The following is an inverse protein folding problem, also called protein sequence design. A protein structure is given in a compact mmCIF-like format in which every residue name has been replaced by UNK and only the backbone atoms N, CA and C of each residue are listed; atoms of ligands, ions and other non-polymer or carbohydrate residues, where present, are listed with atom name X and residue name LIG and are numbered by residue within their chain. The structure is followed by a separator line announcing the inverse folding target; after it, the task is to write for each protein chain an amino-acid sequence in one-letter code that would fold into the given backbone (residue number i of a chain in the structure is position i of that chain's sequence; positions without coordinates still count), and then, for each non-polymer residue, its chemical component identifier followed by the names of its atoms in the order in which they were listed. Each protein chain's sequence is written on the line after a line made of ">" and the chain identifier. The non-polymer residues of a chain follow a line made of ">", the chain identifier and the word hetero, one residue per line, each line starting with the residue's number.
data_IF_742764073945
#
_entry.id   IF_742764073945
#
_cell.length_a   1.000
_cell.length_b   1.000
_cell.length_c   1.000
_cell.angle_alpha   90.00
_cell.angle_beta   90.00
_cell.angle_gamma   90.00
#
_symmetry.space_group_name_H-M   'P 1'
#
loop_
_entity.id
_entity.type
_entity.pdbx_description
1 polymer ?
#
# COMPACT_ATOMS: atom_id res chain seq x y z
N UNK A 1 -14.40 -27.78 -27.93
CA UNK A 1 -14.73 -27.94 -26.51
C UNK A 1 -14.49 -26.72 -25.70
N UNK A 2 -15.37 -25.69 -25.18
CA UNK A 2 -15.26 -25.06 -24.38
C UNK A 2 -14.50 -25.10 -22.99
N UNK A 3 -12.62 -25.14 -22.42
CA UNK A 3 -12.46 -25.16 -21.15
C UNK A 3 -13.37 -24.32 -20.21
N UNK A 4 -14.51 -24.84 -19.11
CA UNK A 4 -15.19 -23.97 -18.20
C UNK A 4 -13.78 -23.74 -17.74
N UNK A 5 -13.73 -22.14 -17.22
CA UNK A 5 -13.00 -21.80 -15.59
C UNK A 5 -13.89 -22.42 -14.50
N UNK A 6 -12.84 -23.78 -14.16
CA UNK A 6 -13.21 -24.22 -12.46
C UNK A 6 -12.76 -22.83 -11.60
N UNK A 7 -13.98 -22.56 -10.62
CA UNK A 7 -13.69 -21.62 -9.44
C UNK A 7 -13.70 -22.48 -8.28
N UNK A 8 -12.61 -21.67 -7.60
CA UNK A 8 -11.80 -22.66 -6.58
C UNK A 8 -13.04 -22.25 -5.31
N UNK A 9 -13.31 -23.25 -4.45
CA UNK A 9 -14.42 -23.37 -3.08
C UNK A 9 -14.21 -21.75 -2.70
N UNK A 10 -13.24 -21.16 -2.54
CA UNK A 10 -12.98 -19.63 -2.17
C UNK A 10 -13.97 -18.64 -2.84
N UNK A 11 -13.60 -19.17 -4.23
CA UNK A 11 -14.51 -18.46 -5.15
C UNK A 11 -16.03 -18.39 -5.73
N UNK A 12 -16.75 -19.43 -5.28
CA UNK A 12 -17.68 -20.05 -5.02
C UNK A 12 -18.64 -19.62 -3.62
N UNK A 13 -17.96 -19.28 -2.57
CA UNK A 13 -18.26 -19.15 -1.65
C UNK A 13 -18.50 -17.59 -1.84
N UNK A 14 -17.28 -16.65 -1.94
CA UNK A 14 -17.96 -15.51 -2.40
C UNK A 14 -18.49 -15.36 -3.53
N UNK A 15 -18.78 -15.93 -4.45
CA UNK A 15 -20.27 -15.35 -5.34
C UNK A 15 -21.36 -15.99 -4.54
N UNK A 16 -21.57 -16.56 -4.11
CA UNK A 16 -22.98 -16.94 -3.40
C UNK A 16 -23.24 -16.20 -2.26
N UNK A 17 -22.50 -15.98 -1.48
CA UNK A 17 -22.29 -14.38 -0.68
C UNK A 17 -22.54 -13.35 -1.16
N UNK A 18 -22.41 -12.95 -2.61
CA UNK A 18 -23.02 -12.16 -3.20
C UNK A 18 -24.04 -12.72 -4.43
N UNK A 19 -24.93 -13.55 -3.57
CA UNK A 19 -26.17 -13.18 -4.01
C UNK A 19 -26.51 -14.34 -5.75
N UNK A 20 -25.33 -14.41 -6.40
CA UNK A 20 -25.32 -14.91 -7.76
C UNK A 20 -25.78 -16.09 -7.58
N UNK A 21 -27.12 -17.01 -8.64
CA UNK A 21 -27.73 -18.07 -8.66
C UNK A 21 -26.25 -19.01 -9.53
N UNK A 22 -26.93 -20.27 -9.58
CA UNK A 22 -25.95 -20.99 -10.33
C UNK A 22 -26.00 -21.08 -11.70
N UNK A 23 -26.96 -20.57 -12.66
CA UNK A 23 -27.12 -20.71 -13.89
C UNK A 23 -26.14 -18.85 -14.12
N UNK A 24 -26.17 -18.11 -13.15
CA UNK A 24 -25.29 -16.66 -13.10
C UNK A 24 -23.58 -16.80 -12.82
N UNK A 25 -23.77 -18.28 -11.75
CA UNK A 25 -22.23 -18.35 -11.46
C UNK A 25 -21.56 -19.32 -12.76
N UNK A 26 -22.75 -19.70 -13.94
CA UNK A 26 -22.38 -20.63 -15.02
C UNK A 26 -21.52 -19.38 -15.58
N UNK A 27 -22.47 -18.89 -16.57
CA UNK A 27 -22.48 -17.60 -16.86
C UNK A 27 -21.45 -17.07 -16.61
N UNK A 28 -20.70 -16.47 -15.06
CA UNK A 28 -20.08 -15.70 -15.37
C UNK A 28 -18.48 -16.57 -15.65
N UNK A 29 -18.58 -18.14 -15.53
CA UNK A 29 -17.21 -18.91 -15.81
C UNK A 29 -16.68 -18.53 -17.34
N UNK A 30 -18.29 -18.43 -18.07
CA UNK A 30 -18.22 -18.73 -19.32
C UNK A 30 -17.59 -17.66 -19.74
N UNK A 31 -18.34 -16.48 -19.13
CA UNK A 31 -17.37 -14.98 -19.89
C UNK A 31 -16.25 -14.50 -19.34
N UNK A 32 -15.58 -15.35 -18.33
CA UNK A 32 -14.36 -15.93 -18.25
C UNK A 32 -13.76 -16.63 -18.74
N UNK A 33 -14.00 -17.31 -19.50
CA UNK A 33 -13.49 -18.80 -19.98
C UNK A 33 -13.46 -17.85 -21.63
N UNK A 34 -14.05 -16.87 -22.35
CA UNK A 34 -14.66 -16.48 -23.58
C UNK A 34 -13.18 -15.26 -23.52
N UNK A 35 -13.11 -14.84 -21.81
CA UNK A 35 -12.13 -13.50 -22.31
C UNK A 35 -10.48 -14.10 -21.72
N UNK A 36 -10.79 -15.09 -21.59
CA UNK A 36 -9.18 -15.80 -21.43
C UNK A 36 -8.94 -16.46 -23.20
N UNK A 37 -9.59 -16.30 -23.67
CA UNK A 37 -9.40 -16.85 -25.27
C UNK A 37 -9.62 -16.05 -25.94
N UNK A 38 -9.99 -15.13 -26.32
CA UNK A 38 -10.04 -13.87 -26.91
C UNK A 38 -8.72 -12.96 -26.83
N UNK A 39 -8.43 -12.57 -28.40
CA UNK A 39 -7.28 -11.69 -28.00
C UNK A 39 -8.20 -10.50 -28.79
N UNK A 40 -7.07 -9.22 -27.97
CA UNK A 40 -7.70 -8.34 -27.27
C UNK A 40 -6.91 -7.76 -25.90
N UNK A 41 -7.51 -6.40 -26.01
CA UNK A 41 -7.44 -5.66 -24.35
C UNK A 41 -8.40 -5.96 -23.91
N UNK A 42 -8.54 -5.92 -21.79
CA UNK A 42 -9.71 -6.53 -21.14
C UNK A 42 -10.61 -5.19 -21.50
N UNK A 43 -10.69 -4.46 -22.52
CA UNK A 43 -11.57 -3.63 -22.32
C UNK A 43 -12.55 -3.67 -23.78
N UNK A 44 -11.99 -3.85 -24.78
CA UNK A 44 -12.30 -4.34 -25.69
C UNK A 44 -13.34 -5.59 -25.60
N UNK A 45 -13.39 -6.53 -24.80
CA UNK A 45 -13.99 -7.57 -24.23
C UNK A 45 -15.44 -7.17 -23.50
N UNK A 46 -14.23 -6.12 -22.58
CA UNK A 46 -15.81 -5.73 -21.84
C UNK A 46 -16.67 -4.90 -22.73
N UNK A 47 -16.29 -3.95 -23.79
CA UNK A 47 -16.93 -3.55 -24.64
C UNK A 47 -18.21 -3.59 -25.62
N UNK A 48 -17.66 -4.90 -25.78
CA UNK A 48 -18.32 -6.35 -26.30
C UNK A 48 -19.66 -6.66 -25.85
N UNK A 49 -19.40 -6.64 -24.95
CA UNK A 49 -19.84 -7.26 -23.66
C UNK A 49 -21.94 -6.74 -23.79
N UNK A 50 -22.96 -7.23 -23.64
CA UNK A 50 -24.17 -6.79 -23.06
C UNK A 50 -24.64 -6.20 -21.65
N UNK A 51 -25.24 -5.38 -21.78
CA UNK A 51 -25.83 -4.76 -20.86
C UNK A 51 -26.00 -5.89 -19.39
N UNK A 52 -26.87 -6.90 -20.09
CA UNK A 52 -26.73 -8.22 -19.10
C UNK A 52 -25.65 -9.16 -18.53
N UNK A 53 -24.72 -8.98 -19.08
CA UNK A 53 -23.37 -9.51 -18.80
C UNK A 53 -22.75 -8.40 -18.20
N UNK A 54 -22.25 -7.14 -18.10
CA UNK A 54 -21.83 -6.18 -17.78
C UNK A 54 -22.78 -5.85 -16.54
N UNK A 55 -23.61 -6.26 -15.95
CA UNK A 55 -24.37 -6.40 -14.91
C UNK A 55 -24.39 -7.31 -14.22
N UNK A 56 -23.97 -8.72 -14.84
CA UNK A 56 -23.18 -10.03 -14.36
C UNK A 56 -22.00 -10.06 -13.63
N UNK A 57 -21.20 -9.46 -14.65
CA UNK A 57 -19.73 -8.73 -14.54
C UNK A 57 -19.95 -8.03 -13.10
N UNK A 58 -20.59 -6.89 -12.41
CA UNK A 58 -20.61 -5.99 -11.92
C UNK A 58 -21.16 -6.81 -10.47
N UNK A 59 -22.59 -7.48 -10.38
CA UNK A 59 -22.42 -8.02 -9.60
C UNK A 59 -21.26 -9.02 -8.46
N UNK A 60 -20.91 -9.73 -10.39
CA UNK A 60 -19.43 -10.81 -9.29
C UNK A 60 -18.62 -10.22 -8.83
N UNK A 61 -18.11 -9.04 -8.71
CA UNK A 61 -17.07 -8.29 -8.35
C UNK A 61 -18.02 -7.27 -7.15
N UNK A 62 -18.95 -7.57 -6.55
CA UNK A 62 -19.78 -6.53 -6.12
C UNK A 62 -19.44 -4.86 -5.89
N UNK A 63 -19.62 -4.39 -7.28
CA UNK A 63 -19.48 -3.00 -7.46
C UNK A 63 -20.81 -2.41 -7.64
N UNK A 64 -20.79 -1.56 -6.45
CA UNK A 64 -21.82 0.01 -6.09
C UNK A 64 -22.09 0.39 -7.18
N UNK A 65 -21.20 0.68 -8.35
CA UNK A 65 -21.41 1.47 -9.30
C UNK A 65 -22.07 0.60 -10.91
N UNK A 66 -22.84 0.89 -11.79
CA UNK A 66 -22.19 0.22 -12.93
C UNK A 66 -20.92 0.68 -13.43
N UNK A 67 -20.74 -0.34 -14.49
CA UNK A 67 -19.35 -0.48 -15.35
C UNK A 67 -19.23 0.54 -16.46
N UNK A 68 -18.41 1.79 -15.94
CA UNK A 68 -18.05 2.74 -17.45
C UNK A 68 -16.94 2.33 -17.87
N UNK A 69 -16.92 1.19 -18.55
CA UNK A 69 -15.61 0.61 -19.53
C UNK A 69 -14.62 1.74 -19.72
N UNK A 70 -15.39 2.72 -20.96
CA UNK A 70 -14.28 3.82 -21.08
C UNK A 70 -13.52 4.66 -20.39
N UNK A 71 -13.86 4.81 -19.13
CA UNK A 71 -12.92 4.67 -18.01
C UNK A 71 -12.27 4.25 -17.35
N UNK A 72 -12.07 3.44 -17.63
CA UNK A 72 -11.44 1.96 -16.84
C UNK A 72 -10.11 2.12 -17.13
N UNK A 73 -8.84 2.05 -16.54
CA UNK A 73 -7.73 1.93 -16.77
C UNK A 73 -7.90 -0.15 -17.17
N UNK A 74 -6.57 -0.29 -18.30
CA UNK A 74 -6.38 -1.75 -18.73
C UNK A 74 -6.44 -2.76 -17.45
N UNK A 75 -5.92 -2.26 -16.66
CA UNK A 75 -5.88 -3.09 -14.85
C UNK A 75 -6.74 -3.28 -14.99
N UNK A 76 -7.75 -2.25 -14.40
CA UNK A 76 -8.88 -2.44 -14.15
C UNK A 76 -10.10 -3.16 -14.53
N UNK A 77 -10.09 -3.20 -16.00
CA UNK A 77 -10.54 -3.69 -17.14
C UNK A 77 -10.32 -5.03 -16.81
N UNK A 78 -8.70 -5.32 -16.63
CA UNK A 78 -8.16 -7.09 -16.38
C UNK A 78 -9.12 -7.62 -15.41
N UNK A 79 -8.65 -6.85 -14.33
CA UNK A 79 -9.30 -7.21 -12.81
C UNK A 79 -10.89 -7.57 -12.76
N UNK A 80 -11.74 -7.04 -13.49
CA UNK A 80 -13.27 -7.08 -13.47
C UNK A 80 -13.59 -8.51 -14.36
N UNK A 81 -12.37 -9.45 -15.17
CA UNK A 81 -12.49 -10.77 -15.59
C UNK A 81 -11.51 -11.35 -14.97
N UNK A 82 -11.00 -11.16 -13.54
CA UNK A 82 -10.47 -12.01 -12.42
C UNK A 82 -10.81 -12.86 -12.01
N UNK A 83 -10.57 -14.09 -11.32
CA UNK A 83 -11.34 -15.30 -10.47
C UNK A 83 -11.92 -14.52 -9.09
N UNK A 84 -13.29 -14.58 -8.78
CA UNK A 84 -13.31 -13.71 -7.53
C UNK A 84 -12.63 -14.01 -6.31
N UNK A 85 -11.89 -15.19 -6.33
CA UNK A 85 -10.85 -15.48 -4.56
C UNK A 85 -9.91 -14.16 -5.31
N UNK A 86 -9.50 -13.66 -6.28
CA UNK A 86 -8.39 -12.90 -6.49
C UNK A 86 -7.38 -13.75 -6.73
N UNK A 87 -6.76 -14.66 -6.95
CA UNK A 87 -5.63 -15.45 -7.78
C UNK A 87 -4.94 -15.23 -8.52
N UNK A 88 -5.71 -14.53 -9.98
CA UNK A 88 -5.15 -14.51 -11.01
C UNK A 88 -5.16 -12.84 -11.50
N UNK A 89 -5.73 -12.23 -9.86
CA UNK A 89 -5.51 -10.98 -10.67
C UNK A 89 -3.96 -10.10 -11.03
N UNK A 90 -4.19 -9.15 -11.67
CA UNK A 90 -2.94 -8.30 -11.95
C UNK A 90 -2.81 -7.06 -11.58
N UNK A 91 -1.45 -6.52 -11.21
CA UNK A 91 -1.21 -4.99 -10.89
C UNK A 91 -0.12 -4.54 -12.42
N UNK A 92 -0.69 -4.07 -13.16
CA UNK A 92 -0.38 -3.74 -14.76
C UNK A 92 1.55 -2.72 -14.29
N UNK A 93 0.95 -2.08 -13.86
CA UNK A 93 2.08 -0.28 -13.61
C UNK A 93 2.68 -0.90 -12.40
N UNK A 94 2.74 -1.95 -12.29
CA UNK A 94 3.73 -2.42 -10.65
C UNK A 94 3.62 -1.07 -9.75
N UNK A 95 2.37 -0.58 -9.27
CA UNK A 95 2.78 0.14 -8.16
C UNK A 95 2.69 -0.13 -6.63
N UNK A 96 1.81 -1.25 -6.92
CA UNK A 96 1.38 -2.07 -5.58
C UNK A 96 0.03 -1.55 -5.03
N UNK A 97 -0.73 -0.97 -6.19
CA UNK A 97 -2.13 -0.30 -5.94
C UNK A 97 -2.99 -1.65 -6.87
N UNK A 98 -3.64 -2.22 -6.89
CA UNK A 98 -4.50 -3.06 -7.59
C UNK A 98 -6.23 -2.33 -7.95
N UNK A 99 -6.13 -2.27 -9.02
CA UNK A 99 -7.40 -1.93 -9.55
C UNK A 99 -8.61 -2.84 -9.91
N UNK A 100 -9.73 -2.79 -9.45
CA UNK A 100 -10.90 -3.88 -10.29
C UNK A 100 -11.64 -2.42 -10.33
N UNK A 101 -12.43 -2.79 -11.74
CA UNK A 101 -12.80 -1.56 -12.05
C UNK A 101 -12.35 -0.20 -11.89
N UNK A 102 -13.26 0.65 -11.38
CA UNK A 102 -12.66 2.31 -10.74
C UNK A 102 -12.17 1.94 -9.30
N UNK A 103 -12.36 0.70 -8.57
CA UNK A 103 -11.61 1.06 -7.65
C UNK A 103 -10.58 0.59 -7.19
N UNK A 104 -9.66 1.10 -6.05
CA UNK A 104 -7.96 1.01 -6.17
C UNK A 104 -8.31 0.21 -5.04
N UNK A 105 -7.10 -0.85 -4.60
CA UNK A 105 -7.02 -1.20 -3.39
C UNK A 105 -5.54 -1.70 -3.30
N UNK A 106 -4.86 -0.94 -2.19
CA UNK A 106 -3.31 -1.05 -1.49
C UNK A 106 -3.34 -2.68 -1.04
N UNK A 107 -2.54 -3.50 -1.43
CA UNK A 107 -2.08 -4.74 -1.17
C UNK A 107 -0.64 -5.00 -1.01
N UNK A 108 -0.33 -5.52 -0.24
CA UNK A 108 1.10 -6.07 0.22
C UNK A 108 0.74 -7.67 0.63
N UNK A 109 1.94 -8.41 0.27
CA UNK A 109 2.93 -8.10 -0.65
C UNK A 109 2.07 -7.49 -2.09
N UNK A 110 2.47 -7.20 -3.18
CA UNK A 110 2.31 -6.72 -3.89
C UNK A 110 1.47 -7.69 -4.94
N UNK A 111 0.22 -7.77 -6.06
CA UNK A 111 0.22 -9.28 -6.99
C UNK A 111 1.17 -9.52 -7.69
N UNK A 112 2.21 -8.67 -7.91
CA UNK A 112 3.40 -8.98 -8.46
C UNK A 112 4.67 -9.83 -8.07
N UNK A 113 4.45 -9.36 -6.66
CA UNK A 113 5.45 -10.43 -6.15
C UNK A 113 5.59 -11.75 -6.09
N UNK A 114 7.33 -12.15 -6.11
CA UNK A 114 7.39 -13.87 -6.18
C UNK A 114 6.70 -14.77 -5.35
N UNK A 115 6.41 -15.55 -5.52
CA UNK A 115 5.83 -16.68 -4.35
C UNK A 115 6.44 -16.83 -2.91
N UNK A 116 7.71 -16.55 -3.08
CA UNK A 116 8.69 -17.10 -1.71
C UNK A 116 8.59 -15.33 -0.74
N UNK A 117 8.60 -14.51 -1.37
CA UNK A 117 7.87 -12.91 -0.51
C UNK A 117 6.68 -13.03 -0.21
N UNK A 118 5.42 -13.70 -0.96
CA UNK A 118 4.37 -14.06 -0.36
C UNK A 118 3.88 -14.96 0.86
N UNK A 119 4.82 -16.01 0.64
CA UNK A 119 4.91 -17.29 1.45
C UNK A 119 5.81 -16.66 3.38
N UNK A 120 6.94 -15.51 2.64
CA UNK A 120 7.45 -15.21 3.63
C UNK A 120 6.83 -14.16 4.39
N UNK A 121 5.46 -13.39 3.63
CA UNK A 121 4.58 -12.07 4.32
C UNK A 121 3.66 -13.42 5.54
N UNK A 122 3.11 -14.25 4.67
CA UNK A 122 2.34 -15.41 5.69
C UNK A 122 2.44 -15.89 6.98
N UNK A 123 3.76 -16.16 6.60
CA UNK A 123 4.20 -16.78 7.69
C UNK A 123 5.08 -15.59 8.63
N UNK A 124 5.49 -14.40 8.41
CA UNK A 124 6.22 -13.52 9.23
C UNK A 124 4.59 -12.97 10.15
N UNK A 125 2.88 -13.09 9.48
CA UNK A 125 2.23 -12.27 10.01
C UNK A 125 0.98 -13.22 10.42
N UNK A 126 0.91 -14.36 10.30
CA UNK A 126 0.60 -15.62 10.48
C UNK A 126 -0.30 -15.47 12.57
N UNK A 127 0.60 -14.97 13.38
CA UNK A 127 0.22 -14.63 15.03
C UNK A 127 -0.65 -13.52 15.06
N UNK A 128 -0.80 -12.25 13.86
CA UNK A 128 -1.11 -11.03 14.20
C UNK A 128 -2.55 -10.86 14.09
N UNK A 129 -3.04 -10.00 14.52
CA UNK A 129 -4.28 -9.36 14.17
C UNK A 129 -4.74 -8.57 12.59
N UNK A 130 -5.89 -9.21 12.57
CA UNK A 130 -6.06 -8.23 11.21
C UNK A 130 -5.57 -6.72 10.91
N UNK A 131 -6.43 -6.10 11.96
CA UNK A 131 -5.60 -4.76 11.95
C UNK A 131 -4.38 -4.51 11.97
N UNK A 132 -3.67 -5.16 12.65
CA UNK A 132 -2.29 -5.12 12.61
C UNK A 132 -1.36 -5.21 11.52
N UNK A 133 -2.06 -6.57 10.71
CA UNK A 133 -1.85 -6.52 9.57
C UNK A 133 -1.90 -5.99 8.41
N UNK A 134 -3.12 -5.50 8.25
CA UNK A 134 -3.30 -3.90 7.47
C UNK A 134 -3.07 -2.65 7.47
N UNK A 135 -2.38 -2.76 8.86
CA UNK A 135 -1.32 -1.77 9.71
C UNK A 135 -0.25 -1.82 8.55
N UNK A 136 0.52 -3.02 8.68
CA UNK A 136 1.53 -3.47 8.38
C UNK A 136 1.62 -3.54 6.56
N UNK A 137 0.52 -4.30 6.03
CA UNK A 137 0.38 -3.84 4.43
C UNK A 137 0.64 -2.47 3.79
N UNK A 138 0.12 -1.41 4.79
CA UNK A 138 -0.10 -0.18 4.26
C UNK A 138 1.79 0.10 4.75
N UNK A 139 2.05 0.47 5.75
CA UNK A 139 3.40 0.64 5.85
C UNK A 139 4.44 0.01 5.28
N UNK A 140 4.42 -1.48 4.69
CA UNK A 140 5.72 -2.35 3.65
C UNK A 140 4.92 -1.40 2.29
N UNK A 141 4.22 -1.53 1.85
CA UNK A 141 3.22 -0.63 0.07
C UNK A 141 4.19 0.75 0.33
N UNK A 142 3.98 1.42 1.70
CA UNK A 142 5.19 2.73 2.19
C UNK A 142 6.37 2.62 1.63
N UNK A 143 7.10 1.69 2.06
CA UNK A 143 8.05 1.47 2.26
C UNK A 143 8.67 1.17 0.93
N UNK A 144 8.00 0.37 -0.14
CA UNK A 144 8.27 -0.14 -1.25
C UNK A 144 8.26 0.77 -2.32
N UNK A 145 6.62 1.31 -2.14
CA UNK A 145 6.44 2.19 -3.53
C UNK A 145 6.29 3.54 -3.35
N UNK A 146 6.76 3.78 -1.64
CA UNK A 146 6.49 4.98 -1.23
C UNK A 146 4.92 5.89 -1.44
N UNK A 147 5.28 7.08 -1.28
CA UNK A 147 3.84 7.91 -1.44
C UNK A 147 3.71 8.99 -2.40
N UNK A 148 3.04 8.76 -3.51
CA UNK A 148 2.89 10.04 -4.09
C UNK A 148 1.77 10.83 -3.56
N UNK A 149 3.03 12.23 -4.47
CA UNK A 149 2.07 13.65 -3.69
C UNK A 149 2.38 14.27 -4.70
N UNK A 150 0.89 15.32 -4.98
CA UNK A 150 0.91 15.77 -6.52
C UNK A 150 1.97 17.32 -6.14
N UNK A 151 2.46 17.01 -7.43
CA UNK A 151 3.79 17.79 -7.29
C UNK A 151 5.06 17.56 -6.93
N UNK A 152 5.36 16.23 -6.69
CA UNK A 152 6.77 15.63 -5.81
C UNK A 152 6.56 14.74 -7.09
N UNK A 153 8.00 14.45 -7.59
CA UNK A 153 8.53 13.22 -8.19
C UNK A 153 8.04 11.91 -6.95
N UNK A 154 7.17 11.05 -7.35
CA UNK A 154 7.47 9.35 -6.56
C UNK A 154 8.63 8.64 -6.60
N UNK A 155 8.77 7.80 -6.00
CA UNK A 155 9.79 6.59 -5.91
C UNK A 155 9.43 5.92 -7.33
N UNK A 156 10.07 6.06 -8.00
CA UNK A 156 10.13 5.03 -9.28
C UNK A 156 9.98 4.07 -8.81
N UNK A 157 9.08 3.28 -9.12
CA UNK A 157 8.91 1.49 -8.69
C UNK A 157 9.48 0.56 -9.56
N UNK A 158 10.87 -0.23 -8.69
CA UNK A 158 11.11 -0.97 -9.77
C UNK A 158 10.64 -2.23 -10.17
N UNK A 159 11.35 -2.84 -11.23
CA UNK A 159 10.26 -3.89 -11.52
C UNK A 159 10.50 -4.88 -10.48
N UNK A 160 9.64 -5.86 -10.81
CA UNK A 160 9.42 -6.70 -9.17
C UNK A 160 10.76 -7.66 -9.20
N UNK A 161 11.12 -7.85 -10.23
CA UNK A 161 12.90 -8.87 -9.85
C UNK A 161 13.53 -8.02 -9.20
N UNK A 162 13.43 -6.69 -9.26
CA UNK A 162 14.78 -5.54 -8.75
C UNK A 162 14.39 -5.42 -7.51
N UNK A 163 13.04 -4.80 -7.38
CA UNK A 163 12.64 -4.91 -6.56
C UNK A 163 12.53 -6.18 -5.08
N UNK A 164 12.79 -7.54 -5.10
CA UNK A 164 12.30 -8.56 -4.63
C UNK A 164 13.99 -9.31 -4.72
N UNK A 165 14.97 -8.70 -5.45
CA UNK A 165 16.36 -9.19 -5.62
C UNK A 165 17.10 -9.11 -4.85
N UNK A 166 18.06 -10.10 -4.31
CA UNK A 166 18.60 -9.61 -2.81
C UNK A 166 19.29 -8.27 -2.26
N UNK A 167 19.80 -7.68 -3.44
CA UNK A 167 19.84 -5.75 -3.54
C UNK A 167 19.12 -4.90 -2.59
N UNK A 168 17.25 -5.57 -3.96
CA UNK A 168 16.41 -4.98 -2.95
C UNK A 168 16.03 -5.37 -2.00
N UNK A 169 15.51 -6.48 -1.22
CA UNK A 169 15.12 -6.66 -0.16
C UNK A 169 16.55 -6.21 0.66
N UNK A 170 18.06 -6.08 0.75
CA UNK A 170 18.75 -5.93 1.51
C UNK A 170 18.59 -4.12 1.73
N UNK A 171 18.12 -3.48 1.06
CA UNK A 171 18.42 -1.94 0.28
C UNK A 171 16.37 -2.09 1.31
N UNK A 172 15.69 -2.52 1.23
CA UNK A 172 14.64 -2.41 1.67
C UNK A 172 14.67 -2.56 3.45
N UNK A 173 15.53 -3.69 3.75
CA UNK A 173 15.66 -4.00 5.39
C UNK A 173 16.37 -2.59 5.88
N UNK A 174 17.53 -2.29 4.91
CA UNK A 174 18.17 -1.16 5.28
C UNK A 174 16.91 0.10 5.57
N UNK A 175 16.51 0.27 4.80
CA UNK A 175 15.35 1.58 4.51
C UNK A 175 14.63 1.51 6.45
N UNK A 176 13.53 0.56 6.52
CA UNK A 176 12.83 0.37 7.08
C UNK A 176 13.75 0.17 8.98
N UNK A 177 14.62 -0.44 8.90
CA UNK A 177 15.78 -0.61 10.23
C UNK A 177 16.17 0.68 10.85
N UNK A 178 16.49 1.74 9.62
CA UNK A 178 17.06 2.93 9.71
C UNK A 178 15.63 3.75 10.19
N UNK A 179 14.48 3.60 9.67
CA UNK A 179 13.00 4.31 10.17
C UNK A 179 12.93 3.64 11.77
N UNK A 180 12.85 2.42 11.88
CA UNK A 180 12.40 2.09 13.11
C UNK A 180 13.79 2.47 14.51
N UNK A 181 15.06 2.85 13.87
CA UNK A 181 16.11 2.85 14.98
C UNK A 181 15.82 4.49 15.05
N UNK A 182 15.25 5.61 14.11
CA UNK A 182 14.74 6.83 14.54
C UNK A 182 13.68 6.93 15.05
N UNK A 183 12.80 5.80 14.76
CA UNK A 183 11.70 5.91 15.93
C UNK A 183 12.22 5.93 17.06
N UNK A 184 12.75 4.78 17.90
CA UNK A 184 13.05 4.13 18.90
C UNK A 184 13.71 5.36 19.55
N UNK A 185 14.63 6.06 18.53
CA UNK A 185 15.27 6.97 19.37
C UNK A 185 14.39 8.47 19.50
N UNK A 186 13.41 8.11 19.23
CA UNK A 186 12.30 9.37 19.65
C UNK A 186 11.50 9.13 20.60
N UNK A 187 10.87 7.88 20.45
CA UNK A 187 9.71 7.15 21.23
C UNK A 187 10.36 6.29 22.36
N UNK A 188 11.09 5.92 22.02
CA UNK A 188 11.64 4.65 22.45
C UNK A 188 11.13 3.36 22.08
N UNK A 189 11.03 2.27 22.76
CA UNK A 189 10.66 1.07 22.73
C UNK A 189 9.06 0.60 23.10
N UNK A 190 8.52 1.42 22.07
CA UNK A 190 6.52 1.46 22.08
C UNK A 190 6.39 -0.34 21.94
N UNK A 191 5.09 -0.43 22.28
CA UNK A 191 4.27 -1.71 21.64
C UNK A 191 4.72 -1.61 20.60
N UNK A 192 4.35 -0.97 19.80
CA UNK A 192 4.12 -0.80 18.74
C UNK A 192 5.45 -0.53 17.54
N UNK A 193 6.94 -0.14 18.38
CA UNK A 193 7.86 -0.22 17.62
C UNK A 193 8.51 -1.37 17.92
N UNK A 194 8.24 -2.65 18.77
CA UNK A 194 8.42 -3.96 19.58
C UNK A 194 7.93 -4.88 18.34
N UNK A 195 6.70 -4.77 18.24
CA UNK A 195 6.03 -5.21 16.99
C UNK A 195 6.28 -5.42 15.88
N UNK A 196 6.77 -4.15 14.99
CA UNK A 196 7.52 -3.77 13.76
C UNK A 196 9.35 -4.37 13.87
N UNK A 197 9.45 -4.16 14.97
CA UNK A 197 11.01 -5.49 15.13
C UNK A 197 10.90 -6.52 14.88
N UNK A 198 9.38 -7.12 15.53
CA UNK A 198 9.35 -8.38 15.38
C UNK A 198 8.76 -8.81 13.96
N UNK A 199 7.82 -8.05 13.33
CA UNK A 199 7.94 -8.49 12.16
C UNK A 199 8.83 -8.06 11.17
N UNK A 200 9.73 -7.51 11.12
CA UNK A 200 10.99 -7.31 10.51
C UNK A 200 12.14 -8.96 10.70
N UNK A 201 12.52 -9.15 11.41
CA UNK A 201 13.26 -10.24 12.17
C UNK A 201 12.52 -11.31 12.13
N UNK A 202 11.31 -11.55 11.45
CA UNK A 202 10.68 -12.51 11.21
C UNK A 202 10.22 -12.93 9.61
N UNK A 203 9.93 -11.90 9.25
CA UNK A 203 9.98 -11.08 7.61
C UNK A 203 11.39 -11.55 7.06
N UNK A 204 12.56 -11.01 7.53
CA UNK A 204 13.34 -10.85 7.03
C UNK A 204 13.81 -12.39 7.21
N UNK A 205 14.10 -12.97 8.30
CA UNK A 205 14.52 -14.43 8.03
C UNK A 205 13.74 -15.59 7.21
N UNK A 206 12.23 -15.30 7.50
CA UNK A 206 11.68 -16.15 6.03
C UNK A 206 11.93 -15.93 4.49
N UNK A 207 12.56 -14.91 4.91
CA UNK A 207 13.06 -14.42 2.90
C UNK A 207 14.22 -14.56 2.89
N UNK A 208 14.94 -15.34 3.71
CA UNK A 208 16.34 -15.73 3.72
C UNK A 208 16.33 -17.80 3.49
N UNK A 209 15.00 -17.82 3.62
CA UNK A 209 15.33 -19.35 3.99
C UNK A 209 14.63 -19.67 2.14
N UNK A 210 15.40 -20.73 1.72
CA UNK A 210 15.08 -21.55 0.58
C UNK A 210 13.39 -22.08 0.98
N UNK A 211 12.82 -21.48 -0.62
CA UNK A 211 11.38 -22.51 -0.07
C UNK A 211 11.15 -23.83 -0.38
N UNK A 212 11.60 -24.41 1.34
CA UNK A 212 11.09 -25.69 1.28
C UNK A 212 9.38 -25.65 1.05
N UNK A 213 9.13 -26.53 -0.08
CA UNK A 213 7.88 -26.58 -0.29
C UNK A 213 7.13 -26.96 0.47
N UNK A 214 5.90 -26.19 1.82
CA UNK A 214 5.33 -27.16 2.53
C UNK A 214 3.64 -27.91 1.78
N UNK A 215 4.36 -28.72 1.64
CA UNK A 215 2.35 -29.53 1.22
C UNK A 215 2.03 -30.13 2.59
N UNK A 216 0.70 -29.87 2.49
CA UNK A 216 -0.38 -29.80 2.85
C UNK A 216 -0.27 -30.72 3.90
N UNK A 217 -0.84 -29.96 5.05
CA UNK A 217 -1.34 -30.71 6.28
C UNK A 217 -2.85 -30.35 6.61
N UNK A 218 -3.93 -30.15 5.79
CA UNK A 218 -5.03 -30.11 6.15
C UNK A 218 -5.30 -31.64 7.45
N UNK A 219 -5.44 -31.66 8.64
CA UNK A 219 -6.40 -32.81 9.46
C UNK A 219 -6.93 -31.80 11.13
N UNK A 220 -8.68 -31.79 10.45
CA UNK A 220 -9.08 -32.20 12.01
C UNK A 220 -9.46 -31.69 13.75
N UNK A 221 -9.83 -31.01 13.70
CA UNK A 221 -10.63 -31.14 15.43
C UNK A 221 -11.84 -30.15 14.86
N UNK A 222 -12.96 -31.19 14.78
CA UNK A 222 -14.05 -30.98 15.39
C UNK A 222 -14.45 -31.22 16.48
N UNK A 223 -14.83 -30.50 17.23
CA UNK A 223 -16.05 -30.56 18.46
C UNK A 223 -15.84 -29.84 19.66
N UNK A 224 -17.23 -28.96 19.69
CA UNK A 224 -17.80 -28.50 20.99
C UNK A 224 -19.03 -27.95 20.89
N UNK A 225 -20.04 -28.69 21.03
CA UNK A 225 -21.68 -28.27 20.57
C UNK A 225 -21.67 -27.68 22.31
N UNK A 226 -22.34 -26.21 22.68
CA UNK A 226 -23.89 -26.36 23.04
C UNK A 226 -23.02 -25.45 24.66
N UNK A 227 -23.96 -24.30 24.36
CA UNK A 227 -25.07 -23.66 25.38
C UNK A 227 -25.70 -22.24 24.90
N UNK A 228 -27.19 -22.71 24.49
CA UNK A 228 -27.96 -21.72 24.51
C UNK A 228 -28.65 -21.45 25.48
N UNK A 229 -28.75 -20.20 25.85
CA UNK A 229 -30.13 -19.52 26.58
C UNK A 229 -30.23 -18.27 26.52
N UNK A 230 -31.55 -18.17 25.98
CA UNK A 230 -32.29 -16.75 25.48
C UNK A 230 -32.24 -16.11 27.46
N UNK A 231 -32.60 -14.81 27.51
CA UNK A 231 -33.48 -13.80 27.73
C UNK A 231 -33.55 -12.59 27.34
N UNK A 232 -34.83 -12.45 26.51
CA UNK A 232 -35.36 -10.64 25.81
C UNK A 232 -35.13 -9.75 27.33
N UNK A 233 -35.71 -8.17 26.83
CA UNK A 233 -36.17 -7.59 26.29
C UNK A 233 -36.17 -6.05 26.67
N UNK A 234 -35.61 -5.48 26.30
CA UNK A 234 -36.31 -3.86 26.01
C UNK A 234 -35.25 -2.92 27.25
N UNK A 235 -35.47 -1.51 27.04
CA UNK A 235 -35.86 -0.40 26.04
C UNK A 235 -34.62 0.78 26.52
N UNK A 236 -34.87 1.61 25.04
CA UNK A 236 -34.78 2.78 24.96
C UNK A 236 -33.61 4.10 25.44
N UNK A 237 -32.78 4.67 24.57
CA UNK A 237 -32.61 5.96 24.45
C UNK A 237 -31.30 6.40 25.49
N UNK A 238 -30.27 6.79 24.63
CA UNK A 238 -29.62 8.17 24.20
C UNK A 238 -28.30 7.71 22.53
N UNK A 239 -28.54 9.23 21.93
CA UNK A 239 -27.71 9.36 21.40
C UNK A 239 -26.97 10.43 21.93
N UNK A 240 -25.32 10.13 21.58
CA UNK A 240 -24.75 11.14 21.70
C UNK A 240 -23.12 10.35 20.72
N UNK A 241 -23.16 11.40 19.59
CA UNK A 241 -21.92 11.33 18.42
C UNK A 241 -20.52 11.14 19.67
N UNK A 242 -20.04 10.35 18.31
CA UNK A 242 -18.57 10.10 18.53
C UNK A 242 -18.21 9.99 17.08
N UNK A 243 -17.44 10.94 16.54
CA UNK A 243 -16.72 11.37 15.20
C UNK A 243 -15.43 12.36 15.86
N UNK A 244 -13.93 11.75 15.65
CA UNK A 244 -12.86 12.47 15.36
C UNK A 244 -11.71 12.31 16.63
N UNK A 245 -11.21 10.97 16.76
CA UNK A 245 -9.76 10.48 17.15
C UNK A 245 -9.08 10.08 16.19
N UNK A 246 -9.64 9.21 15.04
CA UNK A 246 -8.74 7.90 14.54
C UNK A 246 -8.32 8.74 13.07
N UNK A 247 -8.43 9.94 12.73
CA UNK A 247 -8.18 11.04 11.57
C UNK A 247 -6.58 11.85 11.92
N UNK A 248 -6.77 11.85 12.96
CA UNK A 248 -5.64 12.71 13.76
C UNK A 248 -4.11 12.09 13.77
N UNK A 249 -4.18 10.76 14.08
CA UNK A 249 -3.29 10.01 14.26
C UNK A 249 -2.68 9.66 13.06
N UNK A 250 -3.22 9.37 12.08
CA UNK A 250 -2.74 9.46 10.42
C UNK A 250 -2.15 10.33 10.01
N UNK A 251 -3.40 11.78 9.90
CA UNK A 251 -2.36 13.01 9.44
C UNK A 251 -1.12 13.62 9.96
N UNK A 252 -1.21 12.91 11.21
CA UNK A 252 0.24 13.47 12.50
C UNK A 252 1.02 12.59 11.36
N UNK A 253 1.47 11.33 11.51
CA UNK A 253 2.26 9.69 10.82
C UNK A 253 2.36 10.59 9.55
N UNK A 254 1.57 10.90 8.65
CA UNK A 254 1.84 11.64 7.15
C UNK A 254 2.77 12.32 7.12
N UNK A 255 2.01 13.64 8.55
CA UNK A 255 2.99 14.58 8.21
C UNK A 255 4.41 14.40 8.78
N UNK A 256 4.62 13.32 9.73
CA UNK A 256 6.13 13.15 9.80
C UNK A 256 6.86 12.17 9.26
N UNK A 257 6.40 11.87 8.24
CA UNK A 257 7.26 10.90 7.32
C UNK A 257 7.83 12.10 6.25
N UNK A 258 6.93 12.96 5.86
CA UNK A 258 7.06 13.96 4.92
C UNK A 258 7.79 15.30 5.51
N UNK A 259 8.07 15.40 6.71
CA UNK A 259 8.94 16.11 7.82
C UNK A 259 10.48 15.61 7.15
N UNK A 260 10.48 14.27 8.09
CA UNK A 260 11.47 13.12 7.84
C UNK A 260 12.15 13.30 6.63
N UNK A 261 11.64 13.16 5.53
CA UNK A 261 11.77 12.97 3.99
C UNK A 261 12.23 14.33 3.31
N UNK A 262 11.50 15.14 4.04
CA UNK A 262 12.56 16.43 3.48
C UNK A 262 13.40 16.92 4.31
N UNK A 263 13.74 16.31 5.45
CA UNK A 263 15.19 16.77 6.38
C UNK A 263 14.94 17.68 7.02
N UNK A 264 13.31 17.99 7.75
CA UNK A 264 12.79 19.01 8.18
C UNK A 264 12.87 19.09 9.63
N UNK A 265 13.62 19.66 10.22
CA UNK A 265 13.58 19.55 12.12
C UNK A 265 12.48 20.19 12.82
N UNK A 266 11.75 19.04 12.62
CA UNK A 266 9.98 19.32 13.55
C UNK A 266 10.18 19.99 15.18
N UNK A 267 11.39 19.85 15.57
CA UNK A 267 11.61 20.70 17.09
C UNK A 267 11.81 22.02 16.64
N UNK A 268 12.47 22.36 15.61
CA UNK A 268 12.57 24.20 15.17
C UNK A 268 11.52 24.52 14.59
N UNK A 269 10.51 23.83 13.82
CA UNK A 269 9.22 24.49 14.09
C UNK A 269 8.15 24.82 14.64
N UNK A 270 8.76 23.10 15.80
CA UNK A 270 7.76 23.45 16.89
C UNK A 270 7.95 25.00 18.22
N UNK A 271 9.32 24.80 18.08
CA UNK A 271 10.07 26.07 19.07
C UNK A 271 9.65 27.35 18.31
N UNK A 272 8.86 27.68 17.26
CA UNK A 272 8.76 28.87 16.19
C UNK A 272 7.22 29.08 16.81
N UNK A 273 6.90 27.89 16.50
CA UNK A 273 5.23 27.78 16.85
C UNK A 273 4.84 28.00 18.47
N UNK A 274 5.54 27.58 19.19
CA UNK A 274 5.54 27.87 20.67
C UNK A 274 6.24 29.67 21.22
N UNK A 275 7.09 30.03 20.27
CA UNK A 275 7.57 31.68 20.49
C UNK A 275 6.55 32.18 19.49
N UNK A 276 5.62 31.78 18.21
CA UNK A 276 4.69 32.54 18.06
C UNK A 276 3.35 33.11 18.79
N UNK A 277 2.95 31.50 19.56
CA UNK A 277 1.93 31.63 20.95
C UNK A 277 2.33 32.69 22.35
N UNK A 278 3.55 32.33 22.58
CA UNK A 278 4.53 33.02 23.50
C UNK A 278 4.56 34.67 23.23
N UNK A 279 4.65 34.98 22.02
CA UNK A 279 4.59 36.08 21.27
C UNK A 279 2.87 36.76 21.75
N UNK A 280 2.20 36.19 21.07
CA UNK A 280 0.79 36.32 20.80
C UNK A 280 0.49 37.05 22.62
N UNK A 281 0.40 35.48 23.65
CA UNK A 281 0.01 36.09 24.99
C UNK A 281 0.77 36.73 26.07
N UNK A 282 1.79 37.32 25.41
CA UNK A 282 2.45 38.51 25.86
C UNK A 282 1.29 39.40 26.42
N UNK A 283 1.37 39.98 27.58
CA UNK A 283 0.77 41.43 27.94
C UNK A 283 1.14 42.32 28.05
N UNK A 284 2.79 42.45 27.81
CA UNK A 284 3.73 43.48 27.58
C UNK A 284 4.26 44.03 26.58
N UNK A 285 3.73 43.50 25.43
CA UNK A 285 3.60 44.05 24.03
C UNK A 285 3.16 44.90 23.56
N UNK A 286 3.38 45.58 22.43
CA UNK A 286 2.57 46.71 21.88
C UNK A 286 1.61 45.79 20.85
N UNK A 287 0.77 46.81 20.26
CA UNK A 287 -0.16 45.72 19.08
C UNK A 287 0.89 46.03 17.79
N UNK A 288 2.01 47.03 17.33
CA UNK A 288 2.72 46.90 16.39
C UNK A 288 3.78 46.19 16.57
N UNK A 289 4.39 45.68 17.66
CA UNK A 289 5.49 44.90 17.82
C UNK A 289 5.46 43.40 18.08
N UNK A 290 3.62 43.14 18.63
CA UNK A 290 3.58 41.75 18.35
C UNK A 290 3.65 41.14 16.64
N UNK A 291 2.56 42.16 16.37
CA UNK A 291 2.60 41.87 14.64
C UNK A 291 3.83 41.76 13.90
N UNK A 292 4.91 42.83 14.33
CA UNK A 292 6.30 42.57 13.70
C UNK A 292 6.87 41.29 13.94
N UNK A 293 6.86 40.95 15.09
CA UNK A 293 7.54 39.87 15.93
C UNK A 293 6.97 38.20 15.30
N UNK A 294 5.63 38.08 15.13
CA UNK A 294 4.86 36.99 14.75
C UNK A 294 5.72 36.94 13.16
N UNK A 295 5.71 38.35 12.15
CA UNK A 295 5.87 38.39 10.93
C UNK A 295 7.26 37.95 10.85
N UNK A 296 7.97 38.00 11.70
CA UNK A 296 9.45 37.77 11.42
C UNK A 296 9.74 36.01 11.88
N UNK A 297 9.14 35.73 12.91
CA UNK A 297 8.83 33.97 12.97
C UNK A 297 8.15 33.08 11.45
N UNK A 298 7.17 33.97 11.27
CA UNK A 298 6.67 33.28 10.12
C UNK A 298 7.38 33.11 8.86
N UNK A 299 8.32 34.47 8.86
CA UNK A 299 9.09 34.53 7.80
C UNK A 299 10.33 33.76 7.89
N UNK A 300 11.13 33.27 8.96
CA UNK A 300 12.06 32.45 9.52
C UNK A 300 11.04 30.88 9.27
N UNK A 301 10.24 30.28 9.48
CA UNK A 301 9.04 29.25 9.50
C UNK A 301 9.30 28.95 7.81
N UNK A 302 8.90 30.29 6.77
CA UNK A 302 8.92 29.90 5.30
C UNK A 302 10.41 30.07 5.19
N UNK A 303 11.55 29.96 5.36
CA UNK A 303 13.08 30.04 4.64
C UNK A 303 13.27 28.96 5.26
N UNK A 304 13.41 27.98 6.50
CA UNK A 304 13.25 26.78 6.85
C UNK A 304 12.69 25.77 5.71
N UNK A 305 11.28 26.12 5.36
CA UNK A 305 10.97 25.10 4.29
C UNK A 305 11.31 25.44 3.04
N UNK A 306 11.62 26.28 2.51
CA UNK A 306 12.16 27.01 1.36
C UNK A 306 13.53 26.07 1.22
N UNK A 307 14.68 26.13 2.17
CA UNK A 307 15.57 25.68 2.45
C UNK A 307 15.33 24.00 2.36
N UNK A 308 14.61 23.55 3.32
CA UNK A 308 14.13 21.75 2.96
C UNK A 308 14.09 21.34 1.68
N UNK A 309 13.30 22.17 0.72
CA UNK A 309 13.07 22.11 -0.72
C UNK A 309 14.46 22.31 -1.61
N UNK A 310 14.85 22.96 -1.29
CA UNK A 310 16.22 23.14 -2.23
C UNK A 310 17.20 22.10 -1.98
N UNK A 311 17.25 21.77 -0.52
CA UNK A 311 18.08 20.51 -0.57
C UNK A 311 17.40 19.50 -0.91
N UNK A 312 16.48 19.15 -1.13
CA UNK A 312 15.82 17.99 -1.61
C UNK A 312 15.85 17.83 -3.07
N UNK A 313 15.81 18.99 -3.82
CA UNK A 313 15.92 19.06 -5.25
C UNK A 313 17.59 18.84 -5.74
N UNK A 314 18.20 19.52 -4.71
CA UNK A 314 20.14 19.56 -4.91
C UNK A 314 20.10 17.70 -4.86
N UNK A 315 19.81 17.48 -3.58
CA UNK A 315 20.13 15.94 -3.14
C UNK A 315 20.01 15.20 -4.45
N UNK A 316 18.57 15.15 -4.85
CA UNK A 316 17.90 14.12 -6.56
C UNK A 316 19.22 14.60 -6.89
N UNK A 317 19.34 16.04 -7.56
CA UNK A 317 20.42 16.17 -8.96
C UNK A 317 21.61 16.06 -8.59
N UNK A 318 22.12 15.36 -7.34
CA UNK A 318 23.50 15.23 -6.84
C UNK A 318 23.42 13.06 -7.09
N UNK A 319 22.33 12.91 -7.03
CA UNK A 319 21.72 11.49 -7.55
C UNK A 319 21.72 11.26 -8.68
N UNK A 320 21.04 11.66 -9.29
CA UNK A 320 20.95 11.69 -10.74
C UNK A 320 22.74 11.59 -11.55
N UNK A 321 23.58 12.86 -11.10
CA UNK A 321 24.74 12.78 -11.14
C UNK A 321 25.67 11.57 -10.86
N UNK A 322 25.50 11.01 -9.63
CA UNK A 322 26.46 9.74 -9.32
C UNK A 322 25.91 8.73 -10.25
N UNK A 323 24.65 8.35 -10.43
CA UNK A 323 23.73 7.61 -11.15
C UNK A 323 24.21 7.65 -12.61
N UNK A 324 24.08 8.46 -13.28
CA UNK A 324 24.41 8.86 -14.81
C UNK A 324 26.31 8.83 -14.70
N UNK A 325 26.90 8.92 -13.79
CA UNK A 325 28.22 8.66 -13.71
C UNK A 325 29.18 7.12 -13.81
N UNK A 326 27.89 6.64 -12.98
CA UNK A 326 28.34 4.85 -12.93
C UNK A 326 27.96 4.18 -13.96
N UNK A 327 26.95 4.69 -14.35
CA UNK A 327 26.50 3.77 -15.93
C UNK A 327 27.57 4.60 -16.95
N UNK A 328 28.36 5.48 -16.47
CA UNK A 328 29.49 5.84 -17.83
C UNK A 328 30.77 5.21 -17.70
N UNK A 329 31.12 4.66 -16.27
CA UNK A 329 32.14 3.94 -16.00
C UNK A 329 31.87 2.44 -16.19
N UNK A 330 30.46 1.53 -16.38
CA UNK A 330 30.26 0.65 -16.75
C UNK A 330 30.05 0.72 -18.32
N UNK A 331 29.93 1.84 -18.68
CA UNK A 331 29.72 1.69 -20.12
C UNK A 331 31.68 1.57 -20.66
N UNK A 332 32.64 2.53 -20.48
CA UNK A 332 33.66 2.50 -20.28
C UNK A 332 34.60 1.00 -20.26
N UNK A 333 34.00 0.39 -19.15
CA UNK A 333 34.81 -0.87 -19.08
C UNK A 333 34.33 -1.86 -20.43
N UNK A 334 33.07 -1.68 -20.26
CA UNK A 334 32.16 -2.66 -20.98
C UNK A 334 33.25 -2.22 -22.90
N UNK A 335 33.73 -1.42 -23.20
CA UNK A 335 34.08 -0.26 -23.99
C UNK A 335 35.53 -1.34 -24.34
N UNK A 336 36.19 -1.24 -22.93
CA UNK A 336 37.86 -1.53 -22.62
C UNK A 336 37.67 -3.13 -23.19
N UNK A 337 36.75 -4.03 -22.48
CA UNK A 337 36.42 -5.69 -22.81
C UNK A 337 36.15 -5.65 -24.06
N UNK A 338 35.69 -4.78 -24.66
CA UNK A 338 35.28 -4.99 -26.52
C UNK A 338 36.63 -4.67 -27.44
N UNK A 339 37.47 -4.08 -26.66
CA UNK A 339 38.96 -3.58 -27.69
C UNK A 339 40.09 -4.92 -27.66
N UNK A 340 39.95 -5.15 -26.45
CA UNK A 340 41.28 -6.81 -26.73
C UNK A 340 40.67 -8.07 -27.64
N UNK A 341 40.12 -8.08 -28.71
CA UNK A 341 40.26 -9.26 -28.94
C UNK A 341 40.51 -9.53 -30.30
#
# INVERSE_FOLDING_TARGET
>A
MINNIQFSEKSHNLLSLRQLSNDEIQQFSDILSEAKNQQGSAKDTLLAMTANELALVQKANSLAHSINVTSLSEEGATNLLSQPDHSDKVDLNNDGIVEVGAAKTLIFPPVNAPAHVKSAWESATSDMSESNKMMLELRMHMAVFGVNIEGVEGKQALSPYQQWSEQGIEKLFKDLSGNLEFRVNMEGWTDHNLMLKGFYDRFGSALKQPSTSVISSTQSAANSTSNTTQSELMSDQEKQVVEDESNSTYSQMMQLLLDARMGIDRKKLEEIEEKIKAVENNPNLDSKQKKQLIKALQQQKEIILEEAEKRTVENEKRKSLISNNVNLLERLEEQQLKGVG
#
